data_IF_168084944606
#
_entry.id   IF_168084944606
#
_cell.length_a   1.000
_cell.length_b   1.000
_cell.length_c   1.000
_cell.angle_alpha   90.00
_cell.angle_beta   90.00
_cell.angle_gamma   90.00
#
_symmetry.space_group_name_H-M   'P 1'
#
loop_
_entity.id
_entity.type
_entity.pdbx_description
1 polymer ?
#
# COMPACT_ATOMS: atom_id res chain seq x y z
N UNK A 1 -17.45 10.72 -11.13
CA UNK A 1 -17.33 12.07 -10.85
C UNK A 1 -18.27 12.71 -12.78
N UNK A 2 -17.74 11.77 -13.85
CA UNK A 2 -17.75 12.41 -15.11
C UNK A 2 -19.57 11.76 -15.21
N UNK A 3 -20.16 10.75 -14.92
CA UNK A 3 -21.54 10.43 -14.80
C UNK A 3 -22.41 10.97 -14.05
N UNK A 4 -21.78 12.03 -12.62
CA UNK A 4 -22.53 13.06 -12.43
C UNK A 4 -22.46 14.37 -12.79
N UNK A 5 -22.08 14.72 -13.99
CA UNK A 5 -22.21 15.70 -14.69
C UNK A 5 -23.13 16.49 -15.84
N UNK A 6 -24.04 17.08 -15.49
CA UNK A 6 -24.57 17.45 -16.85
C UNK A 6 -24.42 17.50 -18.26
N UNK A 7 -25.27 16.66 -19.37
CA UNK A 7 -24.38 16.83 -20.59
C UNK A 7 -24.35 18.65 -21.01
N UNK A 8 -22.87 18.69 -21.69
CA UNK A 8 -22.30 20.12 -21.96
C UNK A 8 -21.87 21.08 -20.73
N UNK A 9 -21.66 20.09 -19.66
CA UNK A 9 -20.86 20.93 -18.57
C UNK A 9 -19.23 20.94 -18.44
N UNK A 10 -18.96 22.25 -18.34
CA UNK A 10 -17.43 22.66 -18.78
C UNK A 10 -16.39 21.97 -18.27
N UNK A 11 -16.22 21.16 -17.07
CA UNK A 11 -15.75 19.70 -16.79
C UNK A 11 -15.28 18.90 -17.08
N UNK A 12 -16.37 18.01 -18.49
CA UNK A 12 -16.63 17.50 -19.31
C UNK A 12 -15.58 17.39 -19.71
N UNK A 13 -14.84 18.74 -21.11
CA UNK A 13 -14.27 18.51 -21.45
C UNK A 13 -12.69 18.66 -21.13
N UNK A 14 -12.74 19.44 -19.54
CA UNK A 14 -11.26 19.58 -18.82
C UNK A 14 -11.10 17.51 -18.62
N UNK A 15 -12.32 17.05 -18.37
CA UNK A 15 -12.37 15.55 -18.08
C UNK A 15 -11.28 14.33 -19.40
N UNK A 16 -12.14 14.96 -20.29
CA UNK A 16 -12.16 14.33 -21.07
C UNK A 16 -10.20 14.36 -22.03
N UNK A 17 -9.77 15.57 -21.70
CA UNK A 17 -8.39 15.68 -22.25
C UNK A 17 -7.45 15.50 -21.14
N UNK A 18 -7.96 14.87 -19.98
CA UNK A 18 -7.25 14.38 -18.61
C UNK A 18 -5.85 13.47 -19.28
N UNK A 19 -5.00 13.11 -19.20
CA UNK A 19 -3.61 12.33 -19.37
C UNK A 19 -3.32 12.18 -20.82
N UNK A 20 -4.04 13.36 -21.40
CA UNK A 20 -3.78 13.71 -23.29
C UNK A 20 -2.10 14.06 -23.42
N UNK A 21 -1.31 13.90 -23.90
CA UNK A 21 -0.19 14.38 -24.15
C UNK A 21 0.22 15.35 -24.88
N UNK A 22 0.73 16.46 -24.66
CA UNK A 22 1.25 17.56 -25.82
C UNK A 22 2.04 17.17 -26.61
N UNK A 23 2.48 18.16 -28.13
CA UNK A 23 3.81 17.71 -28.68
C UNK A 23 4.78 18.21 -28.60
N UNK A 24 4.94 18.60 -26.80
CA UNK A 24 6.50 18.31 -25.87
C UNK A 24 6.40 17.36 -24.65
N UNK A 25 5.75 16.25 -25.26
CA UNK A 25 5.43 15.18 -24.37
C UNK A 25 5.16 15.49 -22.66
N UNK A 26 4.51 16.74 -22.36
CA UNK A 26 3.46 17.43 -21.43
C UNK A 26 1.96 15.91 -20.80
N UNK A 27 2.23 15.64 -20.22
CA UNK A 27 0.47 15.42 -19.61
C UNK A 27 0.02 16.30 -18.87
N UNK A 28 -1.65 16.53 -19.60
CA UNK A 28 -2.61 17.36 -19.29
C UNK A 28 -3.37 17.03 -17.89
N UNK A 29 -3.72 17.42 -17.02
CA UNK A 29 -4.12 17.18 -15.79
C UNK A 29 -5.27 18.02 -15.22
N UNK A 30 -6.06 17.72 -15.43
CA UNK A 30 -7.64 18.18 -15.17
C UNK A 30 -8.02 19.22 -13.82
N UNK A 31 -6.94 18.41 -12.83
CA UNK A 31 -7.84 19.38 -11.66
C UNK A 31 -8.35 18.83 -10.88
N UNK A 32 -9.76 18.32 -11.22
CA UNK A 32 -11.07 18.11 -11.51
C UNK A 32 -10.73 17.19 -9.52
N UNK A 33 -11.55 17.71 -8.42
CA UNK A 33 -11.81 16.61 -7.66
C UNK A 33 -12.20 15.13 -7.89
N UNK A 34 -11.63 14.09 -7.48
CA UNK A 34 -11.65 12.85 -7.14
C UNK A 34 -11.09 12.19 -8.74
N UNK A 35 -10.84 13.24 -9.56
CA UNK A 35 -10.10 12.63 -10.98
C UNK A 35 -9.04 11.67 -10.15
N UNK A 36 -9.31 10.19 -11.02
CA UNK A 36 -8.42 9.28 -10.45
C UNK A 36 -7.07 9.48 -11.07
N UNK A 37 -6.84 9.94 -12.38
CA UNK A 37 -5.01 10.28 -12.89
C UNK A 37 -4.31 11.62 -11.77
N UNK A 38 -5.87 12.45 -11.56
CA UNK A 38 -5.04 13.82 -10.91
C UNK A 38 -4.64 13.62 -9.24
N UNK A 39 -5.84 12.48 -9.04
CA UNK A 39 -5.57 11.92 -7.46
C UNK A 39 -4.70 10.72 -7.84
N UNK A 40 -4.09 9.98 -8.14
CA UNK A 40 -2.83 9.74 -8.30
C UNK A 40 -1.70 10.13 -8.41
N UNK A 41 -1.49 11.38 -9.18
CA UNK A 41 -0.37 11.83 -9.29
C UNK A 41 -0.19 13.03 -8.27
N UNK A 42 -1.25 13.47 -7.31
CA UNK A 42 -0.98 13.84 -6.05
C UNK A 42 -0.79 13.15 -5.53
N UNK A 43 -1.23 11.80 -5.14
CA UNK A 43 -0.64 10.73 -4.09
C UNK A 43 0.85 10.36 -4.18
N UNK A 44 1.49 10.27 -5.59
CA UNK A 44 3.02 10.43 -5.89
C UNK A 44 3.02 11.66 -5.39
N UNK A 45 3.35 12.39 -5.37
CA UNK A 45 3.78 14.13 -4.93
C UNK A 45 3.68 13.79 -3.30
N UNK A 46 3.06 13.73 -2.99
CA UNK A 46 2.66 13.76 -1.10
C UNK A 46 3.42 12.12 -0.58
N UNK A 47 3.69 11.05 -1.49
CA UNK A 47 4.17 10.11 -0.88
C UNK A 47 5.83 10.17 -1.37
N UNK A 48 6.49 11.03 -2.44
CA UNK A 48 7.48 11.02 -2.82
C UNK A 48 8.27 12.68 -1.19
N UNK A 49 7.43 13.54 -0.98
CA UNK A 49 7.59 14.37 0.07
C UNK A 49 8.26 13.87 0.95
N UNK A 50 6.71 13.06 1.85
CA UNK A 50 7.01 11.53 3.62
C UNK A 50 8.30 11.28 2.75
N UNK A 51 8.68 10.42 2.14
CA UNK A 51 9.95 9.31 1.89
C UNK A 51 10.83 10.89 1.83
N UNK A 52 11.09 11.63 1.32
CA UNK A 52 12.42 12.97 1.62
C UNK A 52 12.35 13.19 3.09
N UNK A 53 11.12 13.29 3.44
CA UNK A 53 11.38 13.99 4.96
C UNK A 53 11.72 12.97 6.03
N UNK A 54 11.06 11.89 5.66
CA UNK A 54 11.53 10.92 7.04
C UNK A 54 12.94 9.99 6.52
N UNK A 55 13.32 10.05 5.40
CA UNK A 55 14.46 9.19 5.24
C UNK A 55 15.97 10.54 4.59
N UNK A 56 15.69 11.15 4.90
CA UNK A 56 16.16 12.78 4.58
C UNK A 56 17.44 12.83 4.42
N UNK A 57 18.38 11.73 5.50
CA UNK A 57 20.22 11.43 6.01
C UNK A 57 20.09 9.61 5.77
N UNK A 58 18.97 9.07 5.41
CA UNK A 58 19.35 7.58 5.21
C UNK A 58 19.67 7.52 3.40
N UNK A 59 21.04 6.54 3.28
CA UNK A 59 21.72 6.20 2.21
C UNK A 59 20.69 4.99 1.92
N UNK A 60 20.34 5.10 0.41
CA UNK A 60 20.48 3.10 -0.12
C UNK A 60 20.11 2.23 0.61
N UNK A 61 21.29 1.63 1.17
CA UNK A 61 22.18 0.63 1.81
C UNK A 61 21.67 0.62 2.95
N UNK A 62 21.28 1.57 3.39
CA UNK A 62 20.56 1.62 4.99
C UNK A 62 18.97 1.49 4.64
N UNK A 63 18.22 1.20 3.50
CA UNK A 63 17.10 1.54 3.32
C UNK A 63 16.37 -0.07 2.62
N UNK A 64 15.13 -0.74 3.27
CA UNK A 64 15.04 -1.78 2.41
C UNK A 64 13.29 -1.58 2.65
N UNK A 65 13.00 -2.71 1.32
CA UNK A 65 11.86 -2.97 0.97
C UNK A 65 11.16 -3.45 1.73
N UNK A 66 9.68 -3.64 2.60
CA UNK A 66 9.02 -4.71 3.18
C UNK A 66 8.02 -4.94 2.84
N UNK A 67 7.62 -5.79 2.39
CA UNK A 67 5.73 -6.25 2.39
C UNK A 67 5.48 -7.11 3.29
N UNK A 68 4.56 -6.74 4.01
CA UNK A 68 4.04 -7.41 5.41
C UNK A 68 2.18 -7.88 5.26
N UNK A 69 2.08 -8.89 4.80
CA UNK A 69 1.09 -9.78 4.34
C UNK A 69 0.43 -10.03 5.92
N UNK A 70 -1.04 -9.25 5.63
CA UNK A 70 -2.49 -9.96 6.79
C UNK A 70 -3.03 -10.90 6.08
N UNK A 71 -3.76 -11.51 7.34
CA UNK A 71 -4.83 -12.37 6.78
C UNK A 71 -6.20 -11.87 6.06
N UNK A 72 -6.40 -12.68 5.34
CA UNK A 72 -6.83 -12.61 3.84
C UNK A 72 -8.12 -12.35 4.90
N UNK A 73 -9.25 -11.82 3.97
CA UNK A 73 -10.70 -11.00 4.61
C UNK A 73 -11.59 -11.70 3.69
N UNK A 74 -12.92 -12.47 4.15
CA UNK A 74 -14.02 -12.95 3.03
C UNK A 74 -15.05 -11.38 3.08
N UNK A 75 -14.74 -10.89 4.00
CA UNK A 75 -16.01 -9.98 4.11
C UNK A 75 -15.04 -8.44 4.24
N UNK A 76 -15.41 -7.22 3.89
CA UNK A 76 -14.98 -5.72 3.71
C UNK A 76 -15.15 -5.12 5.36
N UNK A 77 -16.28 -5.68 5.64
CA UNK A 77 -17.01 -4.94 6.41
C UNK A 77 -15.91 -4.69 8.27
N UNK A 78 -15.18 -5.21 8.47
CA UNK A 78 -14.04 -5.82 9.28
C UNK A 78 -13.12 -5.22 9.10
N UNK A 79 -12.91 -4.21 7.97
CA UNK A 79 -11.50 -4.21 7.38
C UNK A 79 -10.64 -2.37 7.79
N UNK A 80 -11.08 -1.52 8.23
CA UNK A 80 -10.70 -0.73 9.08
C UNK A 80 -10.46 -1.08 10.14
N UNK A 81 -11.34 -1.73 11.16
CA UNK A 81 -11.28 -2.02 12.54
C UNK A 81 -9.53 -3.05 12.33
N UNK A 82 -9.37 -4.23 11.24
CA UNK A 82 -8.27 -4.68 11.21
C UNK A 82 -6.90 -3.97 10.87
N UNK A 83 -7.09 -2.80 10.23
CA UNK A 83 -5.84 -1.88 9.65
C UNK A 83 -6.06 -1.00 10.83
N UNK A 84 -6.77 -0.64 11.53
CA UNK A 84 -6.02 0.33 12.56
C UNK A 84 -5.40 -0.55 13.88
N UNK A 85 -6.16 -1.86 14.10
CA UNK A 85 -5.38 -2.83 15.02
C UNK A 85 -3.67 -3.32 14.77
N UNK A 86 -3.84 -3.56 13.74
CA UNK A 86 -2.26 -3.61 13.42
C UNK A 86 -1.69 -2.90 13.11
N UNK A 87 -2.09 -1.16 12.56
CA UNK A 87 -1.15 -0.20 12.86
C UNK A 87 -0.75 -0.10 14.17
N UNK A 88 -1.95 -0.25 15.48
CA UNK A 88 -1.38 -0.38 16.69
C UNK A 88 -0.45 -1.18 17.60
N UNK A 89 -0.37 -2.53 16.72
CA UNK A 89 0.17 -3.34 17.14
C UNK A 89 1.54 -3.24 16.55
N UNK A 90 1.68 -3.05 15.54
CA UNK A 90 2.87 -2.27 14.86
C UNK A 90 3.90 -1.28 15.71
N UNK A 91 3.33 0.14 15.96
CA UNK A 91 3.66 0.99 16.70
C UNK A 91 4.30 0.47 18.34
N UNK A 92 2.90 -0.52 19.23
CA UNK A 92 4.00 -1.44 20.06
C UNK A 92 4.57 -1.98 20.22
N UNK A 93 5.03 -3.17 19.31
CA UNK A 93 6.23 -3.63 18.95
C UNK A 93 6.89 -2.80 18.78
N UNK A 94 7.31 -2.00 17.79
CA UNK A 94 8.59 -1.01 18.17
C UNK A 94 8.90 -0.56 19.65
N UNK A 95 7.92 0.31 20.25
CA UNK A 95 7.92 0.73 21.18
C UNK A 95 8.67 0.10 22.08
N UNK A 96 8.20 -0.98 22.09
CA UNK A 96 9.05 -2.68 22.86
C UNK A 96 9.96 -2.78 22.58
N UNK A 97 10.71 -3.21 21.40
CA UNK A 97 11.97 -3.03 20.67
C UNK A 97 12.87 -2.17 21.35
N UNK A 98 12.49 -1.02 20.89
CA UNK A 98 13.17 -0.15 21.14
C UNK A 98 13.76 0.08 22.82
N UNK A 99 12.95 -0.39 23.72
CA UNK A 99 13.30 -0.46 25.23
C UNK A 99 14.10 -1.71 25.44
N UNK A 100 14.09 -2.64 24.59
CA UNK A 100 14.90 -4.07 24.89
C UNK A 100 15.88 -3.94 24.37
N UNK A 101 16.52 -3.43 23.23
CA UNK A 101 17.97 -2.81 22.23
C UNK A 101 17.85 -1.79 21.49
N UNK A 102 18.96 -0.40 21.59
CA UNK A 102 19.43 0.19 21.39
C UNK A 102 19.51 0.83 19.84
N UNK A 103 19.72 -0.42 19.37
CA UNK A 103 19.71 -0.18 18.08
C UNK A 103 18.82 -0.22 17.14
N UNK A 104 17.53 -0.36 17.72
CA UNK A 104 15.86 -0.01 17.11
C UNK A 104 15.65 1.66 17.40
N UNK A 105 16.56 2.35 18.01
CA UNK A 105 16.42 3.63 18.86
C UNK A 105 16.53 4.91 16.53
N UNK A 106 17.43 4.04 15.65
CA UNK A 106 17.42 4.62 14.34
C UNK A 106 16.58 3.64 13.36
N UNK A 107 15.97 2.77 14.04
CA UNK A 107 14.80 2.38 13.38
C UNK A 107 13.63 2.48 12.66
N UNK A 108 13.63 3.42 11.84
CA UNK A 108 12.36 4.05 10.87
C UNK A 108 11.52 3.64 9.91
N UNK A 109 10.29 3.62 10.04
CA UNK A 109 9.19 2.87 9.18
C UNK A 109 8.45 3.75 8.41
N UNK A 110 8.23 4.22 7.46
CA UNK A 110 7.12 4.73 6.23
C UNK A 110 6.06 3.72 6.15
N UNK A 111 4.93 3.46 5.68
CA UNK A 111 4.19 2.20 4.71
C UNK A 111 3.02 2.81 3.98
N UNK A 112 2.37 2.41 3.50
CA UNK A 112 1.38 2.37 3.38
C UNK A 112 0.02 1.24 2.80
N UNK A 113 -1.15 1.11 3.64
CA UNK A 113 -1.88 0.40 3.45
C UNK A 113 -2.74 0.05 2.20
N UNK A 114 -2.73 -1.82 1.68
CA UNK A 114 -3.32 -1.43 0.20
C UNK A 114 -4.18 -3.02 0.34
N UNK A 115 -5.08 -2.89 -0.24
CA UNK A 115 -5.89 -3.74 -0.44
C UNK A 115 -6.08 -4.49 -1.82
N UNK A 116 -5.69 -5.30 -2.20
CA UNK A 116 -5.64 -6.42 -3.33
C UNK A 116 -7.37 -7.08 -2.87
N UNK A 117 -7.41 -7.61 -4.24
CA UNK A 117 -8.75 -8.06 -4.95
C UNK A 117 -8.36 -9.51 -5.51
N UNK A 118 -8.76 -10.89 -5.07
CA UNK A 118 -8.64 -11.88 -5.60
C UNK A 118 -9.85 -13.09 -5.40
N UNK A 119 -10.13 -13.35 -6.64
CA UNK A 119 -11.14 -14.77 -6.89
C UNK A 119 -10.49 -15.85 -6.10
N UNK A 120 -11.20 -16.94 -5.53
CA UNK A 120 -10.94 -18.50 -5.29
C UNK A 120 -10.41 -19.14 -6.39
N UNK A 121 -10.52 -18.63 -7.45
CA UNK A 121 -9.87 -19.50 -8.83
C UNK A 121 -8.56 -18.70 -9.44
N UNK A 122 -8.24 -17.52 -8.61
CA UNK A 122 -7.20 -16.59 -9.07
C UNK A 122 -5.87 -17.17 -8.13
N UNK A 123 -5.84 -18.16 -7.07
CA UNK A 123 -5.34 -18.83 -6.32
C UNK A 123 -4.23 -19.54 -6.99
N UNK A 124 -4.79 -20.35 -7.92
CA UNK A 124 -4.02 -21.64 -8.34
C UNK A 124 -3.36 -20.76 -9.81
N UNK A 125 -3.49 -20.03 -10.01
CA UNK A 125 -2.55 -18.91 -11.55
C UNK A 125 -1.59 -18.01 -10.24
N UNK A 126 -1.54 -18.69 -9.11
CA UNK A 126 -0.04 -17.58 -8.72
C UNK A 126 0.74 -18.25 -8.56
N UNK A 127 2.18 -17.64 -8.27
CA UNK A 127 3.13 -18.24 -8.41
C UNK A 127 3.15 -18.75 -6.99
N UNK A 128 4.04 -20.27 -6.93
CA UNK A 128 4.82 -20.80 -5.96
C UNK A 128 4.77 -19.89 -4.56
N UNK A 129 5.28 -19.01 -4.11
CA UNK A 129 5.77 -18.55 -3.47
C UNK A 129 4.55 -17.54 -2.65
N UNK A 130 3.84 -17.13 -3.87
CA UNK A 130 2.32 -16.25 -3.35
C UNK A 130 1.04 -17.56 -2.55
N UNK A 131 1.62 -18.67 -3.09
CA UNK A 131 0.23 -19.80 -2.72
C UNK A 131 0.82 -20.16 -1.95
N UNK A 132 2.57 -20.07 -1.41
CA UNK A 132 2.95 -20.96 0.09
C UNK A 132 2.43 -19.49 1.18
N UNK A 133 2.77 -18.19 0.77
CA UNK A 133 2.68 -17.32 1.79
C UNK A 133 0.74 -17.23 1.88
N UNK A 134 0.28 -16.99 1.36
CA UNK A 134 -1.83 -17.10 1.07
C UNK A 134 -2.02 -17.97 2.00
N UNK A 135 -1.59 -19.61 1.94
CA UNK A 135 -1.90 -20.50 2.72
C UNK A 135 -1.26 -20.24 3.73
N UNK A 136 -0.30 -19.81 4.72
CA UNK A 136 0.04 -19.54 5.76
C UNK A 136 -0.54 -18.33 6.54
N UNK A 137 -1.72 -17.62 5.47
CA UNK A 137 -2.58 -16.23 6.39
C UNK A 137 -4.07 -17.01 5.87
N UNK A 138 -4.20 -17.71 6.45
CA UNK A 138 -5.41 -18.49 6.08
C UNK A 138 -6.43 -18.73 5.08
N UNK A 139 -5.64 -18.51 3.73
CA UNK A 139 -6.50 -18.73 2.51
C UNK A 139 -7.51 -19.71 2.48
N UNK A 140 -8.86 -19.15 2.02
CA UNK A 140 -10.15 -20.25 2.58
C UNK A 140 -9.91 -21.42 1.64
N UNK A 141 -9.76 -22.83 1.80
CA UNK A 141 -9.21 -23.93 0.85
C UNK A 141 -10.62 -24.10 0.78
N UNK A 142 -11.97 -23.89 1.21
CA UNK A 142 -13.20 -24.18 0.16
C UNK A 142 -13.77 -23.77 -0.31
N UNK A 143 -13.92 -23.32 -1.36
CA UNK A 143 -14.35 -22.84 -2.82
C UNK A 143 -16.24 -21.59 -2.01
N UNK A 144 -16.38 -20.89 -1.59
CA UNK A 144 -17.26 -20.27 -2.14
C UNK A 144 -17.53 -19.52 -3.51
N UNK A 145 -18.04 -20.22 -4.64
CA UNK A 145 -17.75 -19.49 -6.01
C UNK A 145 -18.75 -18.28 -5.47
N UNK A 146 -18.33 -16.91 -6.61
CA UNK A 146 -18.77 -15.72 -6.41
C UNK A 146 -18.26 -14.51 -4.73
N UNK A 147 -17.47 -15.66 -3.99
CA UNK A 147 -16.58 -14.55 -3.00
C UNK A 147 -15.28 -13.90 -3.07
N UNK A 148 -15.44 -12.45 -3.21
CA UNK A 148 -13.85 -12.18 -3.12
C UNK A 148 -13.31 -12.07 -1.86
N UNK A 149 -12.25 -11.94 -2.35
CA UNK A 149 -11.07 -12.42 -1.03
C UNK A 149 -10.32 -11.11 -1.22
N UNK A 150 -10.37 -10.32 -0.07
CA UNK A 150 -9.50 -9.09 0.04
C UNK A 150 -8.74 -9.58 0.88
N UNK A 151 -7.04 -8.91 0.44
CA UNK A 151 -5.85 -9.35 0.80
C UNK A 151 -5.15 -7.93 1.49
N UNK A 152 -5.22 -7.58 2.52
CA UNK A 152 -4.43 -6.29 3.04
C UNK A 152 -3.44 -6.87 3.37
N UNK A 153 -2.56 -5.56 2.91
CA UNK A 153 -0.93 -5.65 3.13
C UNK A 153 -0.37 -4.40 3.32
N UNK A 154 0.88 -4.25 4.23
CA UNK A 154 1.70 -3.33 4.07
C UNK A 154 3.03 -2.90 3.46
N UNK A 155 2.79 -2.20 2.61
CA UNK A 155 4.17 -1.50 1.46
C UNK A 155 4.56 -0.98 2.44
N UNK A 156 6.39 -1.09 2.96
CA UNK A 156 6.49 -0.21 4.12
C UNK A 156 8.15 0.16 3.31
N UNK A 157 8.81 1.18 2.96
CA UNK A 157 10.64 1.28 3.59
C UNK A 157 11.04 1.83 4.59
N UNK A 158 11.98 0.95 5.03
CA UNK A 158 12.01 0.60 6.31
C UNK A 158 13.47 0.90 6.27
N UNK A 159 14.16 2.02 7.26
CA UNK A 159 15.41 2.17 7.55
C UNK A 159 16.06 1.75 8.68
N UNK A 160 16.97 0.45 8.43
CA UNK A 160 17.16 -0.34 9.55
C UNK A 160 18.17 -0.18 10.35
N UNK A 161 18.60 1.04 9.97
CA UNK A 161 19.42 1.89 11.07
C UNK A 161 20.95 0.67 11.24
N UNK A 162 21.12 -0.16 12.47
CA UNK A 162 22.18 -0.79 13.36
C UNK A 162 21.85 -2.55 13.31
N UNK A 163 20.37 -2.46 12.77
CA UNK A 163 20.07 -3.56 12.62
C UNK A 163 20.14 -4.84 11.21
N UNK A 164 20.23 -5.79 10.85
CA UNK A 164 20.23 -6.72 10.07
C UNK A 164 19.27 -6.71 9.30
N UNK A 165 19.15 -7.33 7.82
CA UNK A 165 18.05 -7.26 7.41
C UNK A 165 17.02 -8.26 7.88
N UNK A 166 18.25 -9.61 8.25
CA UNK A 166 17.96 -11.20 9.09
C UNK A 166 17.18 -10.73 10.28
N UNK A 167 17.81 -10.26 11.58
CA UNK A 167 16.97 -9.79 12.30
C UNK A 167 15.68 -8.83 12.36
N UNK A 168 15.28 -7.83 11.14
CA UNK A 168 14.12 -7.03 10.71
C UNK A 168 13.36 -8.08 10.36
N UNK A 169 13.76 -9.04 9.94
CA UNK A 169 12.82 -10.14 8.97
C UNK A 169 11.95 -11.12 10.46
N UNK A 170 13.03 -11.41 11.13
CA UNK A 170 12.67 -12.85 12.09
C UNK A 170 11.62 -12.17 13.80
N UNK A 171 12.07 -10.55 13.65
CA UNK A 171 11.35 -10.00 14.67
C UNK A 171 9.73 -9.28 15.10
#
# INVERSE_FOLDING_TARGET
VKAALPKGHMLLRKIDCCGQTDQSHNIYYCGVPLCPRCHMRERTVQTGKAIKKTFVNAVNEELAFATILLPVQLDFSGMTQLLENEKRRLRTFLDRQRKKDERWAEFELLGWWEIDRMSFGGFDNCGRNTQIALKGLDFPLIETPDKTIWRPHLHAIIRMGKLTEEEVANA
#
